data_IF_632201078100
#
_entry.id   IF_632201078100
#
_cell.length_a   1.000
_cell.length_b   1.000
_cell.length_c   1.000
_cell.angle_alpha   90.00
_cell.angle_beta   90.00
_cell.angle_gamma   90.00
#
_symmetry.space_group_name_H-M   'P 1'
#
loop_
_entity.id
_entity.type
_entity.pdbx_description
1 polymer ?
#
# COMPACT_ATOMS: atom_id res chain seq x y z
N UNK A 1 3.72 -43.07 -0.57
CA UNK A 1 3.01 -41.60 -0.81
C UNK A 1 4.21 -40.50 -0.77
N UNK A 2 4.15 -39.41 -1.72
CA UNK A 2 5.78 -39.02 -2.24
C UNK A 2 5.10 -37.73 -1.37
N UNK A 3 5.35 -36.93 -0.46
CA UNK A 3 5.33 -35.85 0.42
C UNK A 3 6.09 -35.12 -1.24
N UNK A 4 5.66 -34.05 -1.88
CA UNK A 4 6.19 -32.56 -2.53
C UNK A 4 6.54 -31.78 -1.16
N UNK A 5 7.94 -31.30 -1.21
CA UNK A 5 8.68 -29.94 -0.28
C UNK A 5 7.80 -28.65 -1.29
N UNK A 6 6.47 -28.39 -0.22
CA UNK A 6 6.27 -27.10 -1.20
C UNK A 6 6.74 -25.69 -0.31
N UNK A 7 7.43 -26.28 0.41
CA UNK A 7 8.11 -25.17 1.69
C UNK A 7 8.43 -23.52 0.66
N UNK A 8 9.28 -23.95 -0.23
CA UNK A 8 9.24 -22.83 -1.29
C UNK A 8 7.97 -22.04 -1.96
N UNK A 9 7.45 -22.82 -2.60
CA UNK A 9 6.34 -22.27 -2.99
C UNK A 9 5.31 -21.06 -2.10
N UNK A 10 5.14 -21.70 -0.95
CA UNK A 10 4.32 -20.79 0.36
C UNK A 10 5.27 -19.62 0.95
N UNK A 11 6.52 -19.94 0.71
CA UNK A 11 6.83 -18.71 0.98
C UNK A 11 7.04 -17.30 0.12
N UNK A 12 6.99 -17.97 -1.27
CA UNK A 12 7.14 -16.99 -2.52
C UNK A 12 5.51 -16.46 -2.50
N UNK A 13 4.19 -17.31 -1.97
CA UNK A 13 3.17 -17.13 -2.04
C UNK A 13 2.81 -15.98 -0.51
N UNK A 14 3.44 -16.40 0.14
CA UNK A 14 3.08 -15.52 1.19
C UNK A 14 3.93 -13.82 1.21
N UNK A 15 5.18 -14.08 0.24
CA UNK A 15 5.59 -12.75 0.23
C UNK A 15 5.02 -12.21 -1.21
N UNK A 16 4.58 -12.72 -2.19
CA UNK A 16 3.29 -11.86 -3.31
C UNK A 16 2.42 -11.25 -2.23
N UNK A 17 1.64 -12.16 -1.49
CA UNK A 17 0.75 -11.66 -0.53
C UNK A 17 1.07 -10.41 0.05
N UNK A 18 2.50 -10.21 1.07
CA UNK A 18 2.67 -9.30 1.03
C UNK A 18 3.29 -8.20 0.62
N UNK A 19 3.66 -8.24 -0.26
CA UNK A 19 4.00 -7.24 -1.46
C UNK A 19 2.47 -6.64 -2.17
N UNK A 20 1.69 -7.36 -2.06
CA UNK A 20 0.34 -6.83 -2.35
C UNK A 20 -0.10 -5.71 -1.62
N UNK A 21 -0.12 -5.76 -0.14
CA UNK A 21 -0.47 -4.68 0.40
C UNK A 21 0.46 -3.78 0.44
N UNK A 22 1.29 -2.89 -0.15
CA UNK A 22 1.85 -2.03 -0.54
C UNK A 22 1.51 -1.37 -1.92
N UNK A 23 1.51 0.06 -2.03
CA UNK A 23 1.78 0.86 -3.11
C UNK A 23 3.07 0.75 -3.69
N UNK A 24 3.51 0.68 -4.74
CA UNK A 24 4.66 1.02 -5.34
C UNK A 24 5.20 2.00 -5.18
N UNK A 25 4.68 3.35 -5.55
CA UNK A 25 5.40 4.61 -5.57
C UNK A 25 5.69 4.88 -4.31
N UNK A 26 4.45 5.04 -3.02
CA UNK A 26 4.52 5.95 -1.74
C UNK A 26 5.51 4.46 -0.64
N UNK A 27 5.60 3.17 -1.15
CA UNK A 27 5.49 1.94 -0.12
C UNK A 27 4.81 2.35 0.98
N UNK A 28 3.74 2.81 0.93
CA UNK A 28 2.80 2.73 2.04
C UNK A 28 1.94 1.71 1.88
N UNK A 29 0.99 1.07 3.01
CA UNK A 29 -0.17 0.07 2.98
C UNK A 29 -0.88 0.79 2.22
N UNK A 30 -1.47 -0.20 0.87
CA UNK A 30 -2.36 0.70 -0.20
C UNK A 30 -4.12 -0.15 0.52
N UNK A 31 -5.13 0.20 -0.42
CA UNK A 31 -6.26 -0.13 0.03
C UNK A 31 -7.01 -1.02 0.78
N UNK A 32 -5.96 -2.08 0.28
CA UNK A 32 -6.71 -3.52 0.05
C UNK A 32 -5.63 -4.19 1.90
N UNK A 33 -4.89 -3.74 2.84
CA UNK A 33 -4.47 -3.74 4.04
C UNK A 33 -5.34 -2.69 4.69
N UNK A 34 -5.92 -2.02 4.22
CA UNK A 34 -7.52 -1.46 5.26
C UNK A 34 -8.33 -2.49 5.26
N UNK A 35 -8.85 -3.01 3.95
CA UNK A 35 -9.53 -4.13 4.28
C UNK A 35 -9.59 -5.37 4.75
N UNK A 36 -8.27 -6.07 4.89
CA UNK A 36 -7.57 -6.56 5.64
C UNK A 36 -7.38 -6.11 7.12
N UNK A 37 -6.81 -5.00 7.75
CA UNK A 37 -7.26 -4.84 9.01
C UNK A 37 -8.32 -4.91 9.64
N UNK A 38 -9.73 -4.39 8.99
CA UNK A 38 -10.86 -4.83 9.15
C UNK A 38 -11.21 -6.18 9.78
N UNK A 39 -10.65 -7.24 9.22
CA UNK A 39 -10.86 -8.83 9.18
C UNK A 39 -10.07 -9.25 10.47
N UNK A 40 -9.26 -8.89 10.66
CA UNK A 40 -7.62 -9.29 11.44
C UNK A 40 -8.58 -9.61 12.87
N UNK A 41 -9.09 -8.78 13.92
CA UNK A 41 -9.53 -8.50 15.05
C UNK A 41 -10.36 -7.72 15.38
N UNK A 42 -11.76 -8.26 15.64
CA UNK A 42 -13.10 -7.37 15.79
C UNK A 42 -12.84 -6.92 16.97
N UNK A 43 -11.93 -7.17 17.88
CA UNK A 43 -11.67 -6.53 19.09
C UNK A 43 -10.92 -4.86 19.43
N UNK A 44 -9.98 -4.84 18.26
CA UNK A 44 -9.10 -4.06 17.76
C UNK A 44 -10.42 -2.77 17.35
N UNK A 45 -10.63 -1.73 17.80
CA UNK A 45 -11.03 -0.12 17.27
C UNK A 45 -10.03 0.50 16.54
N UNK A 46 -10.11 0.63 15.09
CA UNK A 46 -9.57 1.61 14.26
C UNK A 46 -10.47 2.69 14.04
N UNK A 47 -9.68 3.78 13.59
CA UNK A 47 -10.38 4.98 12.58
C UNK A 47 -9.21 5.26 11.28
N UNK A 48 -9.93 5.70 10.32
CA UNK A 48 -9.46 6.45 9.43
C UNK A 48 -9.04 7.60 9.00
N UNK A 49 -8.36 8.44 8.29
CA UNK A 49 -8.20 9.87 8.09
C UNK A 49 -8.35 10.02 6.82
N UNK A 50 -9.12 10.49 6.11
CA UNK A 50 -8.69 10.45 4.65
C UNK A 50 -8.25 11.47 4.12
N UNK A 51 -7.20 11.69 3.60
CA UNK A 51 -6.42 13.09 3.21
C UNK A 51 -6.48 13.24 1.82
N UNK A 52 -7.14 14.11 1.21
CA UNK A 52 -6.84 14.48 -0.37
C UNK A 52 -6.27 15.55 -0.70
N UNK A 53 -5.26 15.82 -1.79
CA UNK A 53 -3.88 16.62 -1.82
C UNK A 53 -4.56 17.61 -2.87
N UNK A 54 -5.24 18.49 -2.11
CA UNK A 54 -5.81 20.38 -3.01
C UNK A 54 -5.14 20.30 -4.27
N UNK A 55 -5.57 20.60 -5.29
CA UNK A 55 -4.98 20.98 -6.73
C UNK A 55 -3.63 19.93 -7.44
N UNK A 56 -3.67 18.91 -6.83
CA UNK A 56 -2.76 17.81 -7.32
C UNK A 56 -2.85 17.83 -8.73
N UNK A 57 -3.76 18.10 -9.36
CA UNK A 57 -4.13 17.86 -11.23
C UNK A 57 -3.38 18.71 -11.75
N UNK A 58 -3.74 20.11 -10.97
CA UNK A 58 -2.88 21.59 -11.35
C UNK A 58 -1.21 21.10 -11.65
N UNK A 59 -0.60 20.67 -10.37
CA UNK A 59 0.72 20.15 -10.29
C UNK A 59 0.92 18.98 -11.54
N UNK A 60 0.09 18.22 -11.96
CA UNK A 60 0.47 17.42 -12.86
C UNK A 60 0.57 17.98 -13.81
N UNK A 61 -1.18 18.75 -14.42
CA UNK A 61 -0.86 19.15 -15.65
C UNK A 61 0.31 20.38 -15.33
N UNK A 62 0.81 21.49 -14.95
CA UNK A 62 2.21 22.11 -15.23
C UNK A 62 3.15 21.70 -15.09
N UNK A 63 3.58 20.53 -14.65
CA UNK A 63 4.93 19.94 -14.09
C UNK A 63 5.21 18.40 -15.08
N UNK A 64 3.90 17.98 -15.31
CA UNK A 64 4.16 16.45 -15.50
C UNK A 64 4.08 14.84 -13.98
N UNK A 65 3.28 14.34 -14.94
CA UNK A 65 3.18 13.17 -14.04
C UNK A 65 4.80 12.66 -13.18
N UNK A 66 5.95 12.59 -13.50
CA UNK A 66 7.12 12.20 -12.96
C UNK A 66 7.18 13.18 -11.80
N UNK A 67 6.72 14.52 -11.80
CA UNK A 67 6.34 15.92 -10.25
C UNK A 67 5.28 15.49 -9.58
N UNK A 68 4.31 15.02 -10.02
CA UNK A 68 3.43 14.88 -9.82
C UNK A 68 4.02 13.14 -8.48
N UNK A 69 4.13 12.33 -8.91
CA UNK A 69 4.81 11.51 -8.48
C UNK A 69 5.78 11.78 -7.54
N UNK A 70 6.73 12.43 -7.52
CA UNK A 70 7.47 13.12 -6.57
C UNK A 70 7.04 13.43 -5.03
N UNK A 71 5.73 14.16 -5.43
CA UNK A 71 5.38 15.08 -4.01
C UNK A 71 4.34 13.52 -4.24
N UNK A 72 3.08 13.01 -4.33
CA UNK A 72 3.19 11.61 -3.72
C UNK A 72 3.72 10.86 -2.51
N UNK A 73 5.22 10.76 -3.32
CA UNK A 73 6.41 10.49 -2.49
C UNK A 73 6.17 11.20 -0.85
N UNK A 74 6.82 12.30 -1.38
CA UNK A 74 6.85 13.40 -0.20
C UNK A 74 5.93 13.47 0.71
N UNK A 75 4.88 13.28 0.45
CA UNK A 75 3.63 13.35 1.13
C UNK A 75 3.53 12.00 2.15
N UNK A 76 3.49 11.06 1.72
CA UNK A 76 3.62 9.62 2.20
C UNK A 76 4.98 9.47 3.54
N UNK A 77 5.75 9.87 3.08
CA UNK A 77 6.87 10.54 3.80
C UNK A 77 7.05 11.37 5.33
N UNK A 78 6.07 12.61 4.90
CA UNK A 78 5.63 13.57 5.62
C UNK A 78 4.57 13.13 6.89
N UNK A 79 3.88 12.04 6.46
CA UNK A 79 2.67 11.54 6.99
C UNK A 79 3.31 10.04 8.18
N UNK A 80 4.21 9.79 7.82
CA UNK A 80 4.86 8.53 8.67
C UNK A 80 5.49 9.43 9.75
#
# INVERSE_FOLDING_TARGET
AHAQDITNQYQQEKQLLEWSFTDPLTNCFNRRFLDDLDRRDASVRWGCIVVDLDKFKLVNDTYGHQRGDEVLVQMAWFLN
#
